data_IF_855751467722
#
_entry.id   IF_855751467722
#
_cell.length_a   1.000
_cell.length_b   1.000
_cell.length_c   1.000
_cell.angle_alpha   90.00
_cell.angle_beta   90.00
_cell.angle_gamma   90.00
#
_symmetry.space_group_name_H-M   'P 1'
#
loop_
_entity.id
_entity.type
_entity.pdbx_description
1 polymer ?
#
# COMPACT_ATOMS: atom_id res chain seq x y z
N UNK A 1 16.25 -23.72 10.30
CA UNK A 1 16.46 -22.62 11.20
C UNK A 1 14.74 -22.28 10.97
N UNK A 2 13.89 -21.96 11.71
CA UNK A 2 11.87 -21.44 11.79
C UNK A 2 12.31 -20.04 11.36
N UNK A 3 12.16 -19.40 10.67
CA UNK A 3 11.86 -18.23 9.87
C UNK A 3 10.79 -17.80 11.13
N UNK A 4 9.78 -18.17 11.47
CA UNK A 4 9.22 -17.48 12.45
C UNK A 4 9.66 -16.88 13.42
N UNK A 5 10.33 -18.27 14.22
CA UNK A 5 10.91 -17.68 15.49
C UNK A 5 11.95 -16.61 15.22
N UNK A 6 12.77 -16.21 14.00
CA UNK A 6 13.57 -15.05 13.99
C UNK A 6 12.54 -13.80 14.14
N UNK A 7 11.52 -13.41 13.64
CA UNK A 7 10.26 -12.85 13.57
C UNK A 7 9.96 -12.36 14.64
N UNK A 8 9.62 -13.30 15.59
CA UNK A 8 9.01 -12.42 16.95
C UNK A 8 10.11 -11.64 17.92
N UNK A 9 11.30 -11.46 17.35
CA UNK A 9 12.18 -10.26 17.98
C UNK A 9 12.22 -9.16 16.84
N UNK A 10 13.01 -8.01 17.35
CA UNK A 10 12.54 -6.92 16.68
C UNK A 10 13.83 -6.98 15.84
N UNK A 11 13.53 -7.08 14.86
CA UNK A 11 14.69 -6.98 13.70
C UNK A 11 15.57 -5.41 13.21
N UNK A 12 16.73 -5.57 13.06
CA UNK A 12 17.51 -4.37 12.29
C UNK A 12 16.99 -3.86 11.00
N UNK A 13 17.60 -2.75 10.43
CA UNK A 13 17.19 -2.83 8.72
C UNK A 13 18.32 -3.02 7.91
N UNK A 14 19.63 -3.92 8.39
CA UNK A 14 20.36 -4.53 7.52
C UNK A 14 19.91 -6.07 7.52
N UNK A 15 19.49 -6.92 8.39
CA UNK A 15 18.24 -8.31 8.77
C UNK A 15 16.97 -7.90 7.87
N UNK A 16 16.47 -6.91 7.58
CA UNK A 16 15.11 -6.43 6.80
C UNK A 16 16.35 -6.64 5.39
N UNK A 17 16.81 -6.17 4.98
CA UNK A 17 17.74 -5.91 3.75
C UNK A 17 17.77 -7.29 3.05
N UNK A 18 18.62 -8.01 4.38
CA UNK A 18 19.26 -9.26 4.31
C UNK A 18 17.95 -10.30 3.78
N UNK A 19 17.01 -10.36 4.77
CA UNK A 19 15.59 -11.02 4.93
C UNK A 19 15.03 -10.79 3.15
N UNK A 20 14.77 -9.41 2.80
CA UNK A 20 14.17 -9.04 1.63
C UNK A 20 15.36 -9.90 0.55
N UNK A 21 16.24 -9.83 0.78
CA UNK A 21 16.72 -10.08 -0.72
C UNK A 21 17.02 -11.93 -0.71
N UNK A 22 16.87 -12.73 0.67
CA UNK A 22 16.42 -13.71 0.65
C UNK A 22 15.45 -14.56 0.12
N UNK A 23 14.12 -13.40 0.42
CA UNK A 23 12.41 -14.08 -0.12
C UNK A 23 12.35 -13.30 -1.91
N UNK A 24 13.46 -12.83 -2.26
CA UNK A 24 13.42 -11.99 -3.75
C UNK A 24 14.51 -13.39 -4.41
N UNK A 25 15.12 -14.22 -4.02
CA UNK A 25 16.53 -15.15 -5.30
C UNK A 25 16.62 -15.94 -4.39
N UNK A 26 16.37 -16.10 -3.43
CA UNK A 26 16.62 -17.76 -3.12
C UNK A 26 15.42 -18.60 -2.67
N UNK A 27 14.39 -17.99 -2.21
CA UNK A 27 13.17 -18.91 -1.79
C UNK A 27 12.61 -19.43 -3.09
N UNK A 28 12.22 -20.46 -2.97
CA UNK A 28 11.40 -21.20 -4.08
C UNK A 28 9.72 -20.72 -4.11
N UNK A 29 8.96 -20.87 -4.37
CA UNK A 29 7.53 -20.61 -4.74
C UNK A 29 6.63 -21.01 -3.65
N UNK A 30 7.43 -22.18 -2.48
CA UNK A 30 7.03 -22.91 -1.60
C UNK A 30 7.49 -21.82 0.06
N UNK A 31 8.95 -21.81 -0.08
CA UNK A 31 8.99 -20.96 0.46
C UNK A 31 8.89 -19.90 0.61
N UNK A 32 8.52 -19.21 -0.17
CA UNK A 32 8.05 -17.80 -0.46
C UNK A 32 6.11 -17.64 -0.05
N UNK A 33 5.98 -18.39 -0.78
CA UNK A 33 4.17 -18.41 -0.09
C UNK A 33 4.31 -18.84 1.61
N UNK A 34 5.00 -19.67 2.45
CA UNK A 34 4.98 -20.24 3.70
C UNK A 34 5.72 -18.25 4.48
N UNK A 35 6.48 -17.63 4.03
CA UNK A 35 6.86 -16.51 4.54
C UNK A 35 5.54 -15.65 4.14
N UNK A 36 4.78 -15.52 3.32
CA UNK A 36 4.42 -14.59 2.62
C UNK A 36 2.67 -14.91 3.55
N UNK A 37 2.64 -16.21 4.26
CA UNK A 37 1.63 -16.53 5.19
C UNK A 37 1.70 -16.09 6.48
N UNK A 38 2.82 -15.89 6.97
CA UNK A 38 3.37 -15.03 8.15
C UNK A 38 3.17 -13.74 8.47
N UNK A 39 2.42 -12.91 7.33
CA UNK A 39 1.93 -12.28 7.18
C UNK A 39 0.46 -11.91 8.11
N UNK A 40 -0.27 -13.03 7.99
CA UNK A 40 -1.41 -13.12 9.13
C UNK A 40 -1.01 -14.11 10.20
N UNK A 41 0.50 -14.13 10.73
CA UNK A 41 0.27 -14.78 12.08
C UNK A 41 -0.35 -14.13 13.09
N UNK A 42 -0.50 -14.16 14.48
CA UNK A 42 -1.23 -14.33 15.65
C UNK A 42 -0.13 -13.40 16.10
N UNK A 43 1.05 -13.52 16.12
CA UNK A 43 1.78 -12.23 16.59
C UNK A 43 2.15 -10.97 16.23
N UNK A 44 1.53 -10.06 15.94
CA UNK A 44 1.33 -8.82 15.87
C UNK A 44 2.83 -8.20 15.16
N UNK A 45 4.00 -8.61 16.03
CA UNK A 45 5.54 -8.62 15.95
C UNK A 45 6.15 -9.18 14.17
N UNK A 46 5.48 -10.38 14.35
CA UNK A 46 5.75 -11.10 13.23
C UNK A 46 5.20 -10.52 12.02
N UNK A 47 3.77 -10.58 12.08
CA UNK A 47 3.02 -10.09 10.96
C UNK A 47 3.49 -8.53 10.58
N UNK A 48 3.96 -7.44 11.39
CA UNK A 48 4.98 -6.45 10.96
C UNK A 48 6.12 -6.10 10.34
N UNK A 49 6.89 -7.10 10.81
CA UNK A 49 8.08 -7.20 10.57
C UNK A 49 7.90 -8.09 8.81
N UNK A 50 7.08 -9.03 8.84
CA UNK A 50 7.11 -9.88 7.59
C UNK A 50 6.79 -8.08 6.60
N UNK A 51 5.29 -7.51 6.39
CA UNK A 51 4.91 -6.36 6.30
C UNK A 51 6.36 -5.24 5.93
N UNK A 52 6.90 -4.96 6.73
CA UNK A 52 8.43 -4.34 6.86
C UNK A 52 9.59 -5.05 5.88
N UNK A 53 9.78 -5.82 5.90
CA UNK A 53 11.00 -6.91 4.89
C UNK A 53 9.93 -6.76 3.35
N UNK A 54 9.02 -7.01 3.20
CA UNK A 54 8.67 -6.44 2.02
C UNK A 54 8.50 -5.36 1.24
N UNK A 55 8.15 -4.33 2.57
CA UNK A 55 8.44 -2.94 1.51
C UNK A 55 10.06 -2.94 1.49
N UNK A 56 10.64 -3.54 1.56
CA UNK A 56 12.05 -3.32 1.10
C UNK A 56 12.47 -4.03 -0.37
N UNK A 57 11.35 -4.98 -0.84
CA UNK A 57 11.66 -5.23 -2.11
C UNK A 57 12.07 -4.34 -3.50
N UNK A 58 12.60 -5.12 -4.28
CA UNK A 58 12.92 -4.47 -5.34
C UNK A 58 11.83 -4.92 -6.17
N UNK A 59 12.09 -4.52 -7.76
CA UNK A 59 11.15 -5.37 -8.85
C UNK A 59 11.25 -6.57 -8.66
N UNK A 60 11.92 -7.40 -8.71
CA UNK A 60 11.94 -8.79 -8.69
C UNK A 60 10.74 -9.31 -7.54
N UNK A 61 11.01 -8.73 -6.24
CA UNK A 61 10.08 -9.04 -4.99
C UNK A 61 8.27 -8.40 -5.58
N UNK A 62 8.49 -7.38 -5.81
CA UNK A 62 7.16 -6.46 -6.49
C UNK A 62 6.58 -7.70 -7.06
N UNK A 63 7.72 -8.59 -8.21
CA UNK A 63 6.40 -9.13 -9.20
C UNK A 63 6.30 -10.79 -8.52
N UNK A 64 6.88 -11.06 -7.47
CA UNK A 64 6.47 -12.24 -6.36
C UNK A 64 5.09 -11.46 -6.11
N UNK A 65 5.01 -10.36 -5.43
CA UNK A 65 3.73 -9.88 -4.66
C UNK A 65 2.61 -9.52 -5.61
N UNK A 66 2.58 -9.67 -6.73
CA UNK A 66 1.83 -9.30 -8.08
C UNK A 66 0.58 -10.08 -7.74
N UNK A 67 0.76 -11.46 -7.56
CA UNK A 67 -0.78 -12.10 -7.60
C UNK A 67 -0.93 -11.86 -6.32
N UNK A 68 -0.33 -11.47 -5.29
CA UNK A 68 -1.01 -11.27 -3.89
C UNK A 68 -1.50 -9.90 -3.42
N UNK A 69 -1.49 -8.98 -4.19
CA UNK A 69 -2.32 -7.70 -4.32
C UNK A 69 -3.50 -7.52 -3.58
N UNK A 70 -4.57 -8.56 -4.15
CA UNK A 70 -5.99 -8.25 -3.10
C UNK A 70 -5.56 -8.94 -2.18
N UNK A 71 -4.56 -9.82 -1.68
CA UNK A 71 -4.59 -10.40 -0.23
C UNK A 71 -4.24 -9.25 0.75
N UNK A 72 -2.88 -8.46 0.48
CA UNK A 72 -2.44 -7.53 0.59
C UNK A 72 -3.29 -6.38 0.98
N UNK A 73 -4.24 -6.30 0.02
CA UNK A 73 -5.27 -4.98 0.10
C UNK A 73 -6.24 -5.12 1.35
N UNK A 74 -7.00 -6.63 0.93
CA UNK A 74 -7.54 -7.33 2.63
C UNK A 74 -7.44 -7.22 4.06
N UNK A 75 -5.61 -7.55 3.93
CA UNK A 75 -5.10 -7.32 4.88
C UNK A 75 -5.08 -5.77 5.59
N UNK A 76 -4.44 -5.05 4.44
CA UNK A 76 -5.06 -3.38 4.77
C UNK A 76 -6.24 -3.22 5.34
N UNK A 77 -6.79 -3.51 4.97
CA UNK A 77 -8.26 -2.92 5.23
C UNK A 77 -8.87 -3.66 6.89
N UNK A 78 -8.70 -4.64 7.14
CA UNK A 78 -8.55 -5.23 8.42
C UNK A 78 -7.68 -5.18 9.28
N UNK A 79 -6.31 -4.79 9.25
CA UNK A 79 -5.10 -4.60 10.47
C UNK A 79 -5.39 -3.40 10.95
N UNK A 80 -5.47 -3.43 12.70
CA UNK A 80 -5.76 -2.95 13.62
C UNK A 80 -4.58 -1.77 13.80
N UNK A 81 -3.23 -2.30 13.50
CA UNK A 81 -2.03 -1.62 13.08
C UNK A 81 -1.95 -0.67 12.42
N UNK A 82 -1.61 0.42 12.98
CA UNK A 82 -1.33 1.30 12.46
C UNK A 82 -0.22 1.31 12.06
N UNK A 83 1.12 0.93 12.14
CA UNK A 83 2.70 0.45 11.48
C UNK A 83 2.22 -0.23 10.13
N UNK A 84 1.38 -1.12 10.75
CA UNK A 84 1.28 -2.68 9.75
C UNK A 84 0.62 -1.84 8.22
N UNK A 85 -0.30 -0.74 8.92
CA UNK A 85 -1.33 -0.50 8.07
C UNK A 85 -0.14 0.16 6.62
N UNK A 86 0.46 1.15 7.22
CA UNK A 86 1.01 1.74 6.19
C UNK A 86 2.43 1.39 5.53
N UNK A 87 2.64 -0.20 6.26
CA UNK A 87 3.40 -0.63 5.29
C UNK A 87 2.88 -1.41 4.03
N UNK A 88 2.00 -2.03 4.57
CA UNK A 88 1.01 -2.87 3.58
C UNK A 88 0.39 -1.27 2.78
N UNK A 89 -0.05 -0.53 2.96
CA UNK A 89 -0.16 0.61 1.30
C UNK A 89 1.06 1.48 0.61
N UNK A 90 2.15 1.27 1.63
CA UNK A 90 3.36 1.28 0.76
C UNK A 90 3.62 0.18 -0.12
N UNK A 91 3.18 -0.92 0.67
CA UNK A 91 3.79 -1.78 -0.91
C UNK A 91 2.67 -2.01 -1.86
N UNK A 92 1.34 -2.13 -1.25
CA UNK A 92 0.43 -2.09 -2.51
C UNK A 92 0.75 -0.77 -3.90
N UNK A 93 1.15 0.10 -3.22
CA UNK A 93 1.61 1.34 -4.26
C UNK A 93 2.55 1.17 -5.19
N UNK A 94 3.01 0.30 -4.79
CA UNK A 94 4.63 -0.06 -5.70
C UNK A 94 4.07 -1.32 -6.95
N UNK A 95 3.17 -2.29 -6.86
CA UNK A 95 2.70 -3.01 -7.68
C UNK A 95 1.60 -2.45 -8.50
N UNK A 96 1.90 -2.89 -9.83
CA UNK A 96 0.53 -2.22 -10.96
C UNK A 96 -0.49 -2.72 -10.82
N UNK A 97 -1.55 -1.77 -11.10
CA UNK A 97 -2.93 -2.30 -11.01
C UNK A 97 -3.35 -2.27 -12.82
N UNK A 98 -4.06 -3.36 -12.78
CA UNK A 98 -4.97 -3.11 -13.69
C UNK A 98 -6.15 -3.08 -13.71
N UNK A 99 -6.87 -2.92 -15.12
CA UNK A 99 -8.72 -2.03 -14.89
C UNK A 99 -9.26 -3.14 -14.56
N UNK A 100 -8.93 -4.89 -14.91
CA UNK A 100 -9.84 -5.91 -14.02
C UNK A 100 -9.42 -6.23 -12.45
N UNK A 101 -8.33 -5.76 -12.31
CA UNK A 101 -8.10 -5.68 -11.01
C UNK A 101 -8.34 -4.58 -9.57
N UNK A 102 -9.62 -3.58 -10.07
CA UNK A 102 -9.64 -2.87 -9.24
C UNK A 102 -11.01 -3.50 -8.12
N UNK A 103 -10.92 -2.72 -7.20
CA UNK A 103 -11.73 -3.01 -5.97
C UNK A 103 -12.71 -2.31 -5.74
N UNK A 104 -13.40 -1.84 -5.70
CA UNK A 104 -14.37 -0.85 -4.90
C UNK A 104 -14.21 -0.78 -3.52
N UNK A 105 -14.43 -1.81 -2.38
CA UNK A 105 -14.31 -1.59 -1.34
C UNK A 105 -12.59 -1.19 -0.58
N UNK A 106 -11.84 -1.42 -1.36
CA UNK A 106 -10.15 -0.67 -1.48
C UNK A 106 -10.62 0.60 -1.75
N UNK A 107 -11.06 1.02 -2.53
CA UNK A 107 -10.99 2.38 -3.16
C UNK A 107 -12.08 3.27 -1.91
N UNK A 108 -13.19 2.78 -1.19
CA UNK A 108 -13.77 3.22 -0.35
C UNK A 108 -13.23 3.20 0.84
N UNK A 109 -12.38 2.38 1.40
CA UNK A 109 -10.85 2.51 2.41
C UNK A 109 -10.36 3.49 2.32
N UNK A 110 -9.93 3.63 1.09
CA UNK A 110 -8.70 4.39 0.67
C UNK A 110 -9.02 5.74 0.86
N UNK A 111 -10.74 6.33 0.32
CA UNK A 111 -11.13 7.44 0.04
C UNK A 111 -11.69 8.30 2.00
N UNK A 112 -12.18 7.13 2.63
CA UNK A 112 -12.86 7.17 3.97
C UNK A 112 -10.77 7.25 4.88
N UNK A 113 -10.48 6.94 4.36
CA UNK A 113 -8.88 7.47 5.41
C UNK A 113 -8.29 8.72 4.71
N UNK A 114 -8.40 8.92 3.26
CA UNK A 114 -8.08 10.26 3.08
C UNK A 114 -9.09 11.44 4.10
N UNK A 115 -10.45 11.14 4.58
CA UNK A 115 -11.23 12.08 4.99
C UNK A 115 -11.02 11.75 6.57
N UNK A 116 -10.57 10.82 7.00
CA UNK A 116 -10.83 11.10 8.57
C UNK A 116 -9.65 11.36 8.99
N UNK A 117 -9.93 12.42 9.97
CA UNK A 117 -8.90 13.44 10.88
C UNK A 117 -8.29 13.07 11.91
N UNK A 118 -8.28 11.84 12.48
CA UNK A 118 -7.54 11.03 13.16
C UNK A 118 -6.39 10.50 12.10
N UNK A 119 -6.63 10.55 11.48
CA UNK A 119 -5.84 9.31 10.56
C UNK A 119 -4.31 10.27 10.03
N UNK A 120 -3.06 9.46 9.98
CA UNK A 120 -1.72 9.91 10.45
C UNK A 120 -1.53 10.12 8.59
N UNK A 121 -0.70 11.61 8.62
CA UNK A 121 -0.57 12.20 7.30
C UNK A 121 -0.02 11.56 6.12
N UNK A 122 0.93 10.50 6.43
CA UNK A 122 1.52 9.38 5.80
C UNK A 122 0.46 8.09 5.22
N UNK A 123 -0.60 7.82 5.95
CA UNK A 123 -1.19 7.04 5.78
C UNK A 123 -2.82 7.79 4.47
N UNK A 124 -2.71 9.08 4.97
CA UNK A 124 -3.36 9.73 4.33
C UNK A 124 -2.93 10.17 2.79
N UNK A 125 -1.64 10.40 2.74
CA UNK A 125 -0.92 10.30 1.49
C UNK A 125 -0.93 9.20 0.14
N UNK A 126 -0.83 7.91 1.33
CA UNK A 126 -0.72 6.55 0.59
C UNK A 126 -2.58 6.35 -0.01
N UNK A 127 -3.02 6.86 0.99
CA UNK A 127 -4.58 6.80 -0.12
C UNK A 127 -4.99 7.49 -0.77
N UNK A 128 -4.34 8.65 -0.99
CA UNK A 128 -4.03 9.79 -2.03
C UNK A 128 -4.10 9.07 -3.26
N UNK A 129 -2.57 8.60 -3.51
CA UNK A 129 -1.99 7.86 -4.59
C UNK A 129 -2.74 6.79 -4.69
N UNK A 130 -2.99 5.67 -3.74
CA UNK A 130 -3.66 4.34 -4.47
C UNK A 130 -4.93 4.86 -4.97
N UNK A 131 -5.35 5.46 -4.37
CA UNK A 131 -7.20 5.73 -4.82
C UNK A 131 -7.10 6.28 -6.62
N UNK A 132 -5.72 7.46 -6.52
CA UNK A 132 -5.28 7.70 -8.35
C UNK A 132 -5.22 6.35 -8.79
N UNK A 133 -4.35 5.32 -8.40
CA UNK A 133 -4.09 4.01 -9.10
C UNK A 133 -5.59 3.66 -9.39
N UNK A 134 -6.27 3.28 -8.85
CA UNK A 134 -7.39 2.66 -8.70
C UNK A 134 -8.57 2.99 -9.68
N UNK A 135 -9.04 4.70 -9.55
CA UNK A 135 -9.85 5.37 -10.19
C UNK A 135 -9.53 5.65 -11.32
N UNK A 136 -8.40 5.49 -11.79
CA UNK A 136 -7.50 6.39 -13.10
C UNK A 136 -8.46 5.65 -14.77
N UNK A 137 -8.89 4.32 -14.22
CA UNK A 137 -9.88 3.74 -15.61
C UNK A 137 -11.04 4.12 -15.68
N UNK A 138 -11.81 4.75 -14.54
CA UNK A 138 -12.92 5.10 -14.83
C UNK A 138 -13.51 6.56 -14.48
N UNK A 139 -13.93 7.31 -15.30
CA UNK A 139 -14.07 9.03 -15.56
C UNK A 139 -14.59 9.52 -14.15
N UNK A 140 -16.12 8.40 -13.79
CA UNK A 140 -17.16 8.56 -12.79
C UNK A 140 -16.10 8.89 -11.36
N UNK A 141 -15.61 7.58 -10.64
CA UNK A 141 -14.50 7.01 -9.93
C UNK A 141 -13.02 8.44 -9.89
N UNK A 142 -12.81 9.05 -10.98
CA UNK A 142 -11.85 10.19 -10.84
C UNK A 142 -12.20 11.30 -10.59
N UNK A 143 -13.26 11.34 -10.92
CA UNK A 143 -14.41 13.01 -10.50
C UNK A 143 -14.40 12.91 -8.96
N UNK A 144 -15.19 12.10 -8.80
CA UNK A 144 -15.42 11.54 -6.88
C UNK A 144 -13.80 12.08 -6.05
N UNK A 145 -12.96 11.20 -6.69
CA UNK A 145 -11.33 11.44 -6.04
C UNK A 145 -11.03 13.10 -6.35
N UNK A 146 -11.32 13.56 -7.23
CA UNK A 146 -11.06 14.89 -7.26
C UNK A 146 -11.72 16.15 -6.68
N UNK A 147 -13.37 15.44 -6.55
CA UNK A 147 -14.47 16.27 -5.59
C UNK A 147 -13.51 15.86 -3.80
N UNK A 148 -13.05 15.29 -3.93
CA UNK A 148 -12.75 14.89 -2.13
C UNK A 148 -11.58 15.85 -1.79
N UNK A 149 -10.57 15.47 -3.22
CA UNK A 149 -9.08 16.24 -2.89
C UNK A 149 -9.63 17.75 -2.82
N UNK A 150 -10.44 18.56 -3.84
CA UNK A 150 -10.78 19.75 -4.22
C UNK A 150 -11.57 20.31 -2.68
N UNK A 151 -12.46 19.61 -1.90
CA UNK A 151 -12.69 20.19 -0.38
C UNK A 151 -11.68 20.68 0.13
N UNK A 152 -10.69 20.49 0.32
CA UNK A 152 -9.59 20.55 1.04
C UNK A 152 -9.36 22.30 0.91
N UNK A 153 -9.26 22.41 -0.71
CA UNK A 153 -9.24 24.13 -0.72
C UNK A 153 -9.43 25.13 0.11
N UNK A 154 -8.69 25.98 0.53
CA UNK A 154 -8.09 26.99 1.81
C UNK A 154 -8.34 26.23 2.97
N UNK A 155 -7.83 24.98 2.93
CA UNK A 155 -7.98 24.20 4.37
C UNK A 155 -6.21 24.12 4.47
N UNK A 156 -5.26 24.47 5.75
CA UNK A 156 -4.40 24.12 5.68
C UNK A 156 -3.89 23.00 5.95
N UNK A 157 -2.87 22.60 5.18
CA UNK A 157 -2.69 21.18 4.80
C UNK A 157 -1.15 20.90 5.19
N UNK A 158 -1.03 20.07 5.81
CA UNK A 158 0.60 19.51 6.31
C UNK A 158 1.34 19.92 5.15
N UNK A 159 2.77 19.63 4.55
CA UNK A 159 3.25 19.67 3.28
C UNK A 159 3.39 18.67 2.56
N UNK A 160 3.61 16.84 3.52
CA UNK A 160 3.40 15.87 2.86
C UNK A 160 1.91 15.70 1.95
N UNK A 161 0.74 16.19 2.98
CA UNK A 161 -0.43 16.06 2.17
C UNK A 161 -1.02 16.83 1.18
N UNK A 162 -0.17 18.10 1.34
CA UNK A 162 -0.29 19.46 -0.04
C UNK A 162 0.22 18.65 -0.76
N UNK A 163 1.69 18.13 -1.29
CA UNK A 163 2.30 17.40 -1.84
C UNK A 163 1.19 16.32 -2.51
N UNK A 164 0.94 15.40 -1.68
CA UNK A 164 0.21 14.36 -2.47
C UNK A 164 -1.33 14.86 -3.08
N UNK A 165 -1.88 15.64 -2.44
CA UNK A 165 -2.41 16.18 -3.38
C UNK A 165 -2.90 16.65 -4.80
N UNK A 166 -1.58 17.95 -4.64
CA UNK A 166 -1.35 18.50 -5.92
C UNK A 166 -0.90 17.49 -6.83
N UNK A 167 -0.09 16.51 -6.42
CA UNK A 167 0.58 15.61 -7.40
C UNK A 167 -0.56 14.60 -8.09
N UNK A 168 -1.48 13.93 -7.36
CA UNK A 168 -2.65 13.53 -7.41
C UNK A 168 -3.68 14.38 -8.39
N UNK A 169 -4.18 15.90 -8.45
CA UNK A 169 -4.77 16.79 -9.26
C UNK A 169 -3.83 16.89 -10.62
N UNK A 170 -3.15 17.02 -10.78
CA UNK A 170 -1.86 16.78 -12.03
C UNK A 170 -2.18 15.77 -12.60
N UNK A 171 -2.18 14.41 -12.08
CA UNK A 171 -2.36 13.38 -12.56
C UNK A 171 -3.72 13.11 -13.23
N UNK A 172 -4.36 13.02 -12.35
CA UNK A 172 -6.18 13.57 -13.02
C UNK A 172 -6.45 14.37 -14.23
N UNK A 173 -6.18 15.43 -14.12
CA UNK A 173 -5.49 16.48 -15.60
C UNK A 173 -5.25 16.14 -16.37
N UNK A 174 -4.29 15.35 -16.21
CA UNK A 174 -3.00 14.38 -17.18
C UNK A 174 -4.22 13.73 -17.63
N UNK A 175 -4.77 12.49 -17.01
CA UNK A 175 -5.60 11.36 -17.62
C UNK A 175 -6.82 11.72 -18.32
N UNK A 176 -7.19 12.96 -17.45
CA UNK A 176 -8.45 13.62 -18.34
C UNK A 176 -8.30 14.07 -20.05
N UNK A 177 -7.17 14.28 -20.58
CA UNK A 177 -6.56 15.07 -21.53
C UNK A 177 -6.01 14.05 -22.67
N UNK A 178 -5.88 13.02 -21.89
CA UNK A 178 -5.48 11.40 -22.34
C UNK A 178 -6.70 10.74 -23.45
N UNK A 179 -8.22 10.69 -22.56
CA UNK A 179 -8.91 9.84 -22.81
C UNK A 179 -10.33 11.15 -23.21
N UNK A 180 -9.51 11.91 -23.98
CA UNK A 180 -10.68 12.68 -25.05
C UNK A 180 -9.82 12.56 -26.35
#
# INVERSE_FOLDING_TARGET
MDLRSQLTKRICKEEVKHLASMAEFSFDDREFSEFFQLLYDEDARVSENIAWIMSHFNKVGWGRLDSRKQSLMEEAMHTSSTTELRLLLTIISKLPVLEEEITIPFIDFCLDNITNMAQSVAVKSLCIYLSFQQCKFFPELLHELETILTSYDGVPLSPGLKSARSKVLQAIAKNNKRNK
#
